data_IF_258215344966
#
_entry.id   IF_258215344966
#
_cell.length_a   1.000
_cell.length_b   1.000
_cell.length_c   1.000
_cell.angle_alpha   90.00
_cell.angle_beta   90.00
_cell.angle_gamma   90.00
#
_symmetry.space_group_name_H-M   'P 1'
#
loop_
_entity.id
_entity.type
_entity.pdbx_description
1 polymer ?
#
# COMPACT_ATOMS: atom_id res chain seq x y z
N UNK A 1 5.18 -15.32 -10.35
CA UNK A 1 5.16 -13.90 -10.09
C UNK A 1 6.72 -13.73 -10.82
N UNK A 2 6.80 -12.42 -11.42
CA UNK A 2 7.71 -11.97 -12.22
C UNK A 2 8.73 -11.25 -11.11
N UNK A 3 9.94 -11.19 -11.45
CA UNK A 3 10.44 -10.89 -10.01
C UNK A 3 11.17 -9.19 -10.13
N UNK A 4 10.53 -8.66 -9.43
CA UNK A 4 10.94 -6.80 -8.84
C UNK A 4 12.13 -6.71 -8.52
N UNK A 5 13.52 -6.17 -9.30
CA UNK A 5 14.57 -6.05 -8.88
C UNK A 5 14.08 -4.13 -7.91
N UNK A 6 14.47 -4.37 -6.12
CA UNK A 6 14.42 -3.10 -5.72
C UNK A 6 15.12 -2.01 -5.41
N UNK A 7 15.18 -1.59 -7.15
CA UNK A 7 15.97 -0.45 -7.15
C UNK A 7 15.34 0.57 -6.00
N UNK A 8 15.81 1.72 -6.01
CA UNK A 8 15.68 3.05 -4.77
C UNK A 8 14.48 4.33 -5.73
N UNK A 9 14.66 3.73 -6.86
CA UNK A 9 13.24 4.66 -7.63
C UNK A 9 12.11 3.77 -7.52
N UNK A 10 12.12 2.49 -7.86
CA UNK A 10 11.11 1.93 -7.50
C UNK A 10 10.17 1.21 -6.34
N UNK A 11 11.71 1.66 -5.02
CA UNK A 11 11.13 1.97 -3.66
C UNK A 11 10.51 3.68 -3.27
N UNK A 12 10.87 4.07 -3.66
CA UNK A 12 10.18 5.50 -3.83
C UNK A 12 8.98 5.36 -4.07
N UNK A 13 8.98 5.22 -5.47
CA UNK A 13 7.44 4.82 -5.87
C UNK A 13 6.21 4.52 -5.36
N UNK A 14 7.26 3.27 -4.64
CA UNK A 14 6.38 2.68 -3.57
C UNK A 14 5.84 3.32 -2.48
N UNK A 15 6.72 4.32 -1.79
CA UNK A 15 6.71 4.96 -0.44
C UNK A 15 5.51 5.98 -1.31
N UNK A 16 5.76 6.60 -2.44
CA UNK A 16 4.84 8.16 -2.88
C UNK A 16 3.19 7.47 -2.87
N UNK A 17 3.05 6.01 -3.19
CA UNK A 17 1.93 4.84 -3.36
C UNK A 17 1.27 5.22 -1.91
N UNK A 18 2.27 4.53 -0.97
CA UNK A 18 1.92 4.17 0.56
C UNK A 18 1.41 5.90 1.36
N UNK A 19 2.07 6.36 0.87
CA UNK A 19 1.67 7.73 1.40
C UNK A 19 0.23 8.60 1.11
N UNK A 20 -0.16 8.20 -0.16
CA UNK A 20 -1.20 8.34 -0.92
C UNK A 20 -2.33 7.49 -0.69
N UNK A 21 -2.50 6.56 -0.24
CA UNK A 21 -3.10 5.47 0.78
C UNK A 21 -3.06 5.87 1.76
N UNK A 22 -2.64 6.48 2.38
CA UNK A 22 -2.98 6.75 3.75
C UNK A 22 -3.63 8.20 3.73
N UNK A 23 -3.48 9.08 3.05
CA UNK A 23 -4.15 10.38 2.48
C UNK A 23 -5.29 9.98 2.10
N UNK A 24 -5.86 9.12 1.17
CA UNK A 24 -7.17 8.77 0.69
C UNK A 24 -8.14 7.72 1.75
N UNK A 25 -7.27 7.63 2.57
CA UNK A 25 -8.07 6.80 4.21
C UNK A 25 -8.85 7.75 5.21
N UNK A 26 -7.98 9.14 4.69
CA UNK A 26 -7.90 10.16 5.71
C UNK A 26 -9.12 11.10 4.64
N UNK A 27 -9.26 11.19 3.55
CA UNK A 27 -10.24 11.99 3.15
C UNK A 27 -11.32 10.97 2.57
N UNK A 28 -11.38 9.93 2.84
CA UNK A 28 -12.84 9.01 2.75
C UNK A 28 -13.33 8.71 3.89
N UNK A 29 -12.46 9.15 5.00
CA UNK A 29 -13.62 9.33 6.46
C UNK A 29 -13.65 10.35 6.69
N UNK A 30 -13.09 11.84 6.40
CA UNK A 30 -13.63 12.81 6.21
C UNK A 30 -15.10 12.86 5.40
N UNK A 31 -15.16 12.44 4.22
CA UNK A 31 -16.21 12.08 3.68
C UNK A 31 -17.37 11.43 3.45
N UNK A 32 -17.07 10.51 4.59
CA UNK A 32 -18.42 9.75 5.52
C UNK A 32 -18.53 10.47 6.20
N UNK A 33 -17.71 11.34 7.22
CA UNK A 33 -18.64 11.76 8.23
C UNK A 33 -19.33 13.48 7.91
N UNK A 34 -19.11 13.77 6.34
CA UNK A 34 -19.85 14.87 5.82
C UNK A 34 -20.95 14.35 5.00
N UNK A 35 -21.28 13.31 4.95
CA UNK A 35 -22.30 12.82 4.46
C UNK A 35 -22.11 12.41 3.16
N UNK A 36 -20.90 12.61 2.53
CA UNK A 36 -20.90 12.26 1.09
C UNK A 36 -20.58 11.04 0.66
N UNK A 37 -21.23 10.44 0.46
CA UNK A 37 -20.96 8.77 0.60
C UNK A 37 -20.26 7.75 -1.02
N UNK A 38 -20.70 8.96 -1.94
CA UNK A 38 -19.80 8.62 -3.25
C UNK A 38 -18.91 9.36 -3.32
N UNK A 39 -18.35 10.16 -2.96
CA UNK A 39 -16.91 10.70 -2.33
C UNK A 39 -16.16 9.86 -1.53
N UNK A 40 -16.78 9.07 0.02
CA UNK A 40 -15.92 8.24 0.98
C UNK A 40 -15.60 7.23 0.29
N UNK A 41 -16.53 6.17 -0.78
CA UNK A 41 -16.45 5.10 -1.72
C UNK A 41 -15.62 5.07 -2.33
N UNK A 42 -15.56 6.16 -3.49
CA UNK A 42 -14.42 6.48 -4.51
C UNK A 42 -12.84 6.61 -3.61
N UNK A 43 -12.39 7.25 -2.69
CA UNK A 43 -11.53 7.46 -1.86
C UNK A 43 -11.26 6.27 -1.21
N UNK A 44 -12.28 5.43 -0.23
CA UNK A 44 -11.82 4.08 0.03
C UNK A 44 -11.52 2.76 -0.95
N UNK A 45 -11.87 2.58 -2.34
CA UNK A 45 -11.77 1.76 -3.30
C UNK A 45 -10.31 2.25 -3.63
N UNK A 46 -10.07 3.19 -4.15
CA UNK A 46 -8.45 4.16 -4.21
C UNK A 46 -7.87 3.71 -3.43
N UNK A 47 -7.63 3.78 -2.19
CA UNK A 47 -6.82 3.55 -1.07
C UNK A 47 -6.61 1.73 -0.99
N UNK A 48 -7.90 1.11 -0.97
CA UNK A 48 -7.66 -0.27 -1.17
C UNK A 48 -6.93 -0.75 -2.24
N UNK A 49 -6.99 -0.55 -3.61
CA UNK A 49 -6.46 -0.79 -4.64
C UNK A 49 -4.65 -0.25 -4.44
N UNK A 50 -4.65 0.86 -4.00
CA UNK A 50 -2.74 1.52 -3.69
C UNK A 50 -2.52 0.53 -2.55
N UNK A 51 -2.86 0.11 -1.74
CA UNK A 51 -2.80 -0.77 -0.75
C UNK A 51 -2.47 -2.20 -1.19
N UNK A 52 -3.08 -2.95 -1.57
CA UNK A 52 -2.83 -4.24 -2.80
C UNK A 52 -1.95 -3.91 -4.03
N UNK A 53 -1.56 -2.76 -5.17
CA UNK A 53 -0.72 -2.55 -5.62
C UNK A 53 0.81 -2.63 -4.25
N UNK A 54 0.84 -2.28 -3.30
CA UNK A 54 2.34 -2.16 -2.38
C UNK A 54 2.39 -2.91 -1.91
N UNK A 55 1.19 -4.27 -1.81
CA UNK A 55 1.62 -5.70 -1.11
C UNK A 55 2.15 -6.39 -2.51
N UNK A 56 1.58 -6.19 -3.46
CA UNK A 56 2.27 -6.55 -4.61
C UNK A 56 3.31 -6.89 -5.53
N UNK A 57 3.60 -5.35 -4.60
CA UNK A 57 5.05 -4.93 -5.20
C UNK A 57 6.14 -5.71 -4.50
N UNK A 58 5.93 -5.32 -2.81
CA UNK A 58 6.80 -5.99 -1.71
C UNK A 58 6.99 -7.98 -2.05
N UNK A 59 5.25 -8.49 -2.24
CA UNK A 59 5.59 -10.12 -2.81
C UNK A 59 6.05 -10.19 -3.55
N UNK A 60 6.55 -9.44 -5.04
CA UNK A 60 7.46 -10.04 -6.20
C UNK A 60 8.89 -9.53 -5.75
N UNK A 61 9.05 -8.62 -4.97
CA UNK A 61 10.45 -8.10 -4.31
C UNK A 61 10.84 -9.12 -3.52
N UNK A 62 10.34 -9.89 -2.09
CA UNK A 62 10.59 -11.05 -1.51
C UNK A 62 10.32 -11.93 -2.20
N UNK A 63 9.96 -12.42 -3.45
CA UNK A 63 10.25 -13.62 -3.50
C UNK A 63 10.79 -13.60 -4.72
N UNK A 64 11.99 -12.09 -5.29
CA UNK A 64 12.70 -12.58 -6.17
C UNK A 64 14.07 -12.36 -5.58
N UNK A 65 14.28 -11.64 -4.35
CA UNK A 65 15.57 -11.95 -3.36
C UNK A 65 15.31 -11.51 -2.00
N UNK A 66 14.44 -12.67 -1.08
CA UNK A 66 14.40 -12.26 0.63
C UNK A 66 15.18 -11.81 1.30
N UNK A 67 17.05 -11.77 0.63
CA UNK A 67 18.19 -11.02 1.34
C UNK A 67 18.04 -9.65 1.28
N UNK A 68 17.56 -8.99 0.86
CA UNK A 68 17.57 -7.76 0.52
C UNK A 68 16.14 -6.79 1.76
N UNK A 69 15.33 -7.96 2.16
CA UNK A 69 14.09 -7.95 2.88
C UNK A 69 14.17 -8.36 4.59
N UNK A 70 13.94 -7.16 5.49
CA UNK A 70 14.10 -7.82 7.10
C UNK A 70 12.56 -7.47 7.33
N UNK A 71 12.40 -7.98 8.45
CA UNK A 71 11.11 -7.67 9.08
C UNK A 71 10.88 -7.53 10.91
N UNK A 72 10.23 -6.76 11.08
CA UNK A 72 9.86 -6.65 12.73
C UNK A 72 8.25 -6.50 12.91
N UNK A 73 7.88 -7.61 13.58
CA UNK A 73 6.39 -6.74 14.57
C UNK A 73 6.11 -6.18 15.32
N UNK A 74 5.26 -5.32 14.85
CA UNK A 74 5.09 -3.46 15.84
C UNK A 74 3.25 -4.17 16.02
N UNK A 75 3.63 -3.06 17.17
CA UNK A 75 1.99 -3.13 17.97
C UNK A 75 1.63 -1.90 17.42
N UNK A 76 1.04 -1.36 16.87
CA UNK A 76 -0.08 0.25 16.53
C UNK A 76 -0.93 0.22 16.59
N UNK A 77 -1.38 0.87 17.79
CA UNK A 77 -3.35 1.21 18.41
C UNK A 77 -3.78 -0.25 18.60
N UNK A 78 -3.08 -1.53 19.14
CA UNK A 78 -3.03 -2.34 19.60
C UNK A 78 -3.39 -3.61 18.55
N UNK A 79 -3.37 -2.98 17.25
CA UNK A 79 -3.47 -4.34 16.17
C UNK A 79 -1.92 -4.62 15.94
N UNK A 80 -1.54 -5.59 15.47
CA UNK A 80 0.02 -6.07 15.18
C UNK A 80 -0.18 -5.98 13.45
N UNK A 81 0.86 -5.92 13.24
CA UNK A 81 1.74 -5.12 12.12
C UNK A 81 2.70 -5.77 12.11
N UNK A 82 3.33 -6.27 10.65
CA UNK A 82 4.67 -6.46 9.93
C UNK A 82 5.24 -5.32 9.51
N UNK A 83 6.25 -4.37 9.96
CA UNK A 83 7.04 -4.18 9.20
C UNK A 83 8.07 -4.34 8.37
N UNK A 84 8.27 -4.30 7.24
CA UNK A 84 9.01 -4.51 6.36
C UNK A 84 10.16 -3.63 5.83
N UNK A 85 11.27 -3.85 5.81
CA UNK A 85 12.09 -3.41 5.63
C UNK A 85 12.70 -4.09 4.02
N UNK A 86 12.93 -2.76 3.01
CA UNK A 86 13.48 -3.38 1.67
C UNK A 86 14.67 -2.30 1.38
N UNK A 87 15.85 -2.38 1.21
CA UNK A 87 17.40 -1.34 1.21
C UNK A 87 16.91 -0.07 2.09
N UNK A 88 16.23 -0.37 3.52
CA UNK A 88 16.23 1.06 3.79
C UNK A 88 14.76 1.86 4.14
N UNK A 89 13.98 1.31 3.07
CA UNK A 89 12.90 1.82 2.76
C UNK A 89 11.64 0.87 3.27
N UNK A 90 10.59 0.95 4.33
CA UNK A 90 10.08 1.17 5.44
C UNK A 90 8.90 1.04 5.16
N UNK A 91 7.97 -0.21 5.17
CA UNK A 91 6.79 -0.49 5.15
C UNK A 91 5.93 -1.33 5.66
N UNK A 92 4.77 -1.17 6.44
CA UNK A 92 4.10 -1.82 7.21
C UNK A 92 2.82 -2.63 6.42
N UNK A 93 2.82 -3.40 6.70
CA UNK A 93 1.91 -4.97 6.23
C UNK A 93 1.07 -5.63 7.25
N UNK A 94 0.00 -5.66 6.55
CA UNK A 94 -0.98 -6.98 8.07
C UNK A 94 0.12 -8.33 8.02
N UNK A 95 0.33 -8.74 9.09
CA UNK A 95 0.96 -9.97 9.48
C UNK A 95 0.77 -11.25 8.22
N UNK A 96 -0.47 -11.71 7.80
CA UNK A 96 -0.76 -12.34 6.54
C UNK A 96 -0.50 -11.78 5.08
N UNK A 97 0.00 -10.75 4.64
CA UNK A 97 -0.19 -9.84 3.71
C UNK A 97 0.37 -11.05 2.49
N UNK A 98 1.90 -11.42 2.79
CA UNK A 98 2.64 -12.20 1.83
C UNK A 98 1.76 -13.36 1.67
N UNK A 99 1.01 -14.21 2.37
CA UNK A 99 1.22 -15.68 3.03
C UNK A 99 2.57 -16.24 3.08
N UNK A 100 2.31 -17.81 4.03
CA UNK A 100 3.13 -18.17 5.04
C UNK A 100 4.75 -18.40 4.45
N UNK A 101 4.59 -19.14 2.95
CA UNK A 101 5.47 -19.31 2.16
C UNK A 101 6.69 -17.92 2.50
N UNK A 102 6.01 -16.59 1.80
CA UNK A 102 7.16 -15.90 1.63
C UNK A 102 7.08 -14.92 2.95
N UNK A 103 6.22 -14.87 3.81
CA UNK A 103 6.37 -14.42 5.18
C UNK A 103 8.37 -15.47 5.92
N UNK A 104 7.80 -16.55 5.81
CA UNK A 104 9.36 -17.58 6.32
C UNK A 104 10.18 -17.19 5.54
N UNK A 105 10.41 -16.85 4.66
CA UNK A 105 11.66 -16.21 3.73
C UNK A 105 11.75 -15.06 4.27
N UNK A 106 11.42 -14.17 4.43
CA UNK A 106 12.19 -12.74 5.30
C UNK A 106 12.71 -13.40 7.13
N UNK A 107 14.12 -11.90 7.20
CA UNK A 107 15.18 -12.55 8.16
C UNK A 107 13.42 -11.42 9.08
N UNK A 108 13.05 -12.02 10.24
CA UNK A 108 12.51 -11.60 11.09
C UNK A 108 12.64 -11.11 12.76
N UNK A 109 12.79 -10.27 13.39
CA UNK A 109 13.69 -9.63 14.27
C UNK A 109 13.09 -10.76 15.76
N UNK A 110 12.09 -10.48 15.67
CA UNK A 110 10.76 -10.76 16.50
C UNK A 110 9.18 -11.57 15.88
N UNK A 111 8.74 -12.14 17.05
CA UNK A 111 7.59 -13.15 16.88
C UNK A 111 6.29 -12.30 16.74
N UNK A 112 5.20 -12.53 16.15
CA UNK A 112 4.03 -11.97 15.94
C UNK A 112 3.37 -12.02 17.48
N UNK A 113 3.42 -12.81 18.40
CA UNK A 113 3.13 -13.13 20.01
C UNK A 113 3.87 -11.89 20.81
N UNK A 114 5.00 -11.53 20.76
CA UNK A 114 6.01 -10.47 21.00
C UNK A 114 6.47 -9.42 20.34
N UNK A 115 5.36 -8.54 19.80
CA UNK A 115 5.20 -7.64 18.69
C UNK A 115 6.44 -6.34 20.00
N UNK A 116 6.81 -5.65 18.74
CA UNK A 116 7.77 -4.24 19.84
C UNK A 116 6.57 -3.20 19.68
N UNK A 117 6.23 -2.42 20.87
CA UNK A 117 5.17 -1.61 21.03
C UNK A 117 6.35 -0.41 19.78
N UNK A 118 5.47 0.57 18.83
CA UNK A 118 5.82 1.75 19.00
C UNK A 118 4.55 2.62 18.58
N UNK A 119 5.29 3.79 19.29
CA UNK A 119 4.39 5.34 19.16
C UNK A 119 3.46 5.05 17.63
N UNK A 120 2.52 5.32 17.26
CA UNK A 120 1.59 5.42 15.81
C UNK A 120 2.34 6.78 15.48
N UNK A 121 2.74 6.90 13.96
CA UNK A 121 3.30 8.57 13.80
C UNK A 121 2.57 8.61 12.14
N UNK A 122 1.27 8.75 12.50
CA UNK A 122 0.61 9.42 10.89
C UNK A 122 1.09 10.17 10.21
N UNK A 123 2.00 9.99 9.23
CA UNK A 123 2.93 10.76 8.63
C UNK A 123 2.15 10.10 6.79
N UNK A 124 0.71 11.39 6.32
CA UNK A 124 0.57 11.20 5.28
C UNK A 124 0.54 11.97 4.05
N UNK A 125 2.02 12.86 4.69
CA UNK A 125 3.04 13.30 3.21
C UNK A 125 4.07 12.81 2.82
N UNK A 126 4.56 12.82 1.73
CA UNK A 126 5.90 12.02 1.02
C UNK A 126 6.96 12.59 1.37
N UNK A 127 7.39 13.30 2.37
CA UNK A 127 8.74 14.28 2.55
C UNK A 127 9.79 13.85 1.64
N UNK A 128 10.02 12.80 1.73
CA UNK A 128 11.61 12.01 1.10
C UNK A 128 10.99 12.53 -0.16
N UNK A 129 10.17 12.97 -0.83
CA UNK A 129 10.54 12.72 -2.52
C UNK A 129 9.32 13.73 -3.11
N UNK A 130 9.93 14.42 -4.28
CA UNK A 130 9.00 15.44 -4.51
C UNK A 130 8.15 14.35 -6.08
N UNK A 131 8.11 13.31 -5.84
CA UNK A 131 7.15 12.60 -6.75
C UNK A 131 5.58 12.45 -6.43
N UNK A 132 4.89 12.84 -8.21
CA UNK A 132 3.30 13.16 -7.74
C UNK A 132 3.06 11.57 -7.27
N UNK A 133 2.21 11.06 -7.49
CA UNK A 133 1.01 10.07 -7.11
C UNK A 133 1.32 9.40 -8.71
N UNK A 134 0.82 10.30 -9.91
CA UNK A 134 0.77 9.93 -11.14
C UNK A 134 2.13 9.77 -11.78
N UNK A 135 3.21 10.05 -11.59
CA UNK A 135 4.59 10.04 -11.56
C UNK A 135 5.02 8.59 -11.28
N UNK A 136 4.64 8.35 -9.58
CA UNK A 136 5.11 6.73 -9.38
C UNK A 136 3.79 5.67 -9.86
N UNK A 137 3.03 5.91 -9.83
CA UNK A 137 2.10 5.07 -10.84
C UNK A 137 2.10 4.20 -11.90
N UNK A 138 2.97 5.76 -12.27
CA UNK A 138 3.25 5.05 -13.96
C UNK A 138 4.39 4.53 -14.13
N UNK A 139 5.20 4.74 -13.23
CA UNK A 139 6.58 3.83 -13.04
C UNK A 139 6.49 2.22 -12.65
N UNK A 140 5.61 2.29 -11.47
CA UNK A 140 5.37 0.80 -11.37
C UNK A 140 4.41 -0.17 -12.42
N UNK A 141 3.45 0.89 -13.07
CA UNK A 141 2.94 0.24 -14.42
C UNK A 141 4.05 -0.28 -15.74
N UNK A 142 5.09 0.42 -15.68
CA UNK A 142 6.08 0.37 -16.51
C UNK A 142 6.99 -1.31 -16.10
N UNK A 143 6.72 -1.38 -14.63
CA UNK A 143 7.70 -2.40 -14.24
C UNK A 143 6.24 -3.82 -14.25
N UNK A 144 5.29 -4.02 -14.26
CA UNK A 144 4.31 -4.80 -14.51
C UNK A 144 3.33 -4.65 -13.59
N UNK A 145 3.50 -3.19 -12.73
CA UNK A 145 2.27 -3.56 -11.23
C UNK A 145 1.39 -2.47 -12.03
N UNK A 146 0.65 -2.55 -12.64
CA UNK A 146 -0.56 -1.72 -12.86
C UNK A 146 -2.03 -1.04 -11.48
N UNK A 147 -1.85 -0.51 -10.81
CA UNK A 147 -2.62 -0.18 -9.70
C UNK A 147 -4.88 -0.06 -10.16
N UNK A 148 -4.35 0.33 -11.39
CA UNK A 148 -5.71 -0.16 -11.89
C UNK A 148 -6.71 -1.73 -12.11
N UNK A 149 -5.36 -2.66 -12.07
CA UNK A 149 -5.58 -3.68 -12.22
C UNK A 149 -6.37 -4.44 -10.72
N UNK A 150 -5.72 -3.44 -9.49
CA UNK A 150 -5.98 -4.21 -8.12
C UNK A 150 -7.47 -3.15 -7.61
N UNK A 151 -8.16 -2.70 -8.68
CA UNK A 151 -9.50 -1.71 -8.34
C UNK A 151 -10.78 -3.03 -8.42
N UNK A 152 -12.05 -2.97 -7.19
CA UNK A 152 -12.60 -3.57 -6.89
C UNK A 152 -14.08 -3.23 -7.89
N UNK A 153 -14.05 -4.27 -8.63
CA UNK A 153 -14.93 -3.49 -10.18
C UNK A 153 -15.93 -2.51 -9.87
N UNK A 154 -16.40 -1.43 -10.56
CA UNK A 154 -16.84 -0.47 -10.01
C UNK A 154 -18.34 -0.65 -9.93
N UNK A 155 -18.71 -0.64 -8.76
CA UNK A 155 -20.09 -0.24 -8.07
C UNK A 155 -20.05 0.18 -6.94
N UNK A 156 -20.48 1.59 -6.49
CA UNK A 156 -20.58 2.35 -5.60
C UNK A 156 -22.05 2.22 -5.73
N UNK A 157 -23.06 1.18 -4.96
CA UNK A 157 -24.59 1.90 -5.32
C UNK A 157 -24.89 2.63 -4.05
N UNK A 158 -25.22 3.89 -4.67
CA UNK A 158 -25.73 5.22 -3.70
C UNK A 158 -27.01 5.06 -4.04
N UNK A 159 -28.19 6.54 -3.53
CA UNK A 159 -29.56 6.51 -4.02
C UNK A 159 -29.81 6.83 -4.96
N UNK A 160 -28.68 7.27 -5.97
CA UNK A 160 -29.17 7.17 -7.36
C UNK A 160 -28.50 6.14 -8.20
N UNK A 161 -27.72 5.57 -8.42
CA UNK A 161 -27.19 4.98 -8.82
C UNK A 161 -26.18 5.19 -10.14
N UNK A 162 -25.39 5.86 -9.78
CA UNK A 162 -24.52 6.35 -10.63
C UNK A 162 -22.88 5.97 -10.57
N UNK A 163 -22.77 4.76 -11.85
CA UNK A 163 -21.57 4.34 -12.04
C UNK A 163 -20.18 5.68 -11.98
N UNK A 164 -19.51 5.50 -10.96
CA UNK A 164 -18.00 6.79 -10.84
C UNK A 164 -17.18 5.93 -11.42
N UNK A 165 -15.82 6.13 -12.22
CA UNK A 165 -15.07 5.78 -12.94
C UNK A 165 -13.90 5.72 -11.73
N UNK A 166 -13.61 4.72 -10.95
CA UNK A 166 -12.46 5.49 -10.23
C UNK A 166 -11.11 5.12 -10.62
N UNK A 167 -11.19 4.59 -11.89
CA UNK A 167 -9.42 3.93 -12.27
C UNK A 167 -8.75 5.72 -12.13
N UNK A 168 -7.28 5.88 -12.08
CA UNK A 168 -6.35 6.93 -12.62
C UNK A 168 -6.31 6.75 -14.37
N UNK A 169 -6.32 7.98 -14.20
CA UNK A 169 -6.40 8.17 -15.49
C UNK A 169 -4.82 8.74 -16.40
N UNK A 170 -3.98 8.53 -15.75
CA UNK A 170 -2.53 8.18 -15.91
C UNK A 170 -2.23 6.88 -16.17
N UNK A 171 -3.29 5.85 -15.90
CA UNK A 171 -2.59 4.54 -16.49
C UNK A 171 -3.45 4.32 -17.59
N UNK A 172 -3.88 4.88 -18.84
CA UNK A 172 -4.91 4.55 -19.46
C UNK A 172 -4.42 4.98 -20.73
#
# INVERSE_FOLDING_TARGET
>A
MDPLEPTDDLLESLYVVNKAAKRLADEATAAYERGDVTESNVNSARKDALYRTKTAVLSRIVAADPSRVTGEYHTVHGDTWLLVTVDGWEFHQPPYAFGSDLTDAIEISNTVDTPRDIPYVREATAERSDRSLEAALAHLAERGVDANDHLDRPTISGERDQVVDVRWAALR
#
